data_IF_024587676908
#
_entry.id   IF_024587676908
#
_cell.length_a   1.000
_cell.length_b   1.000
_cell.length_c   1.000
_cell.angle_alpha   90.00
_cell.angle_beta   90.00
_cell.angle_gamma   90.00
#
_symmetry.space_group_name_H-M   'P 1'
#
loop_
_entity.id
_entity.type
_entity.pdbx_description
1 polymer ?
#
# COMPACT_ATOMS: atom_id res chain seq x y z
N UNK A 1 5.98 -10.16 -18.68
CA UNK A 1 4.79 -9.71 -19.31
C UNK A 1 4.61 -8.50 -17.44
N UNK A 2 4.32 -7.21 -18.13
CA UNK A 2 4.06 -5.79 -17.45
C UNK A 2 2.59 -6.03 -17.22
N UNK A 3 1.90 -6.50 -16.06
CA UNK A 3 0.29 -5.94 -16.25
C UNK A 3 0.37 -4.66 -15.32
N UNK A 4 -0.49 -3.53 -15.93
CA UNK A 4 -0.74 -2.73 -15.55
C UNK A 4 -2.70 -2.70 -15.51
N UNK A 5 -2.93 -3.29 -14.28
CA UNK A 5 -4.63 -2.90 -14.18
C UNK A 5 -5.39 -1.59 -14.23
N UNK A 6 -5.56 -1.41 -14.75
CA UNK A 6 -7.11 -0.10 -14.49
C UNK A 6 -8.19 -0.30 -14.39
N UNK A 7 -8.47 -0.26 -13.24
CA UNK A 7 -10.10 -0.86 -12.87
C UNK A 7 -10.76 0.66 -12.32
N UNK A 8 -12.19 0.72 -12.94
CA UNK A 8 -13.06 1.63 -12.00
C UNK A 8 -13.86 1.12 -10.85
N UNK A 9 -13.17 1.93 -9.75
CA UNK A 9 -13.48 1.87 -8.60
C UNK A 9 -15.03 1.95 -8.11
N UNK A 10 -15.99 1.84 -7.15
CA UNK A 10 -16.62 2.02 -6.38
C UNK A 10 -16.90 3.72 -6.48
N UNK A 11 -18.28 3.61 -7.03
CA UNK A 11 -18.63 5.29 -6.46
C UNK A 11 -18.87 5.55 -4.96
N UNK A 12 -17.93 6.24 -4.35
CA UNK A 12 -18.54 6.78 -2.91
C UNK A 12 -18.83 8.35 -3.07
N UNK A 13 -19.85 8.68 -2.86
CA UNK A 13 -20.46 10.27 -2.81
C UNK A 13 -20.60 10.71 -4.10
N UNK A 14 -20.48 9.81 -5.56
CA UNK A 14 -20.46 10.30 -6.66
C UNK A 14 -19.45 10.69 -7.73
N UNK A 15 -18.33 10.50 -6.52
CA UNK A 15 -16.52 10.62 -7.13
C UNK A 15 -16.47 9.11 -7.48
N UNK A 16 -15.59 8.64 -8.75
CA UNK A 16 -15.35 7.51 -8.50
C UNK A 16 -13.70 7.54 -8.65
N UNK A 17 -12.98 6.58 -7.82
CA UNK A 17 -11.75 6.60 -7.69
C UNK A 17 -11.42 5.71 -8.77
N UNK A 18 -10.17 5.75 -9.60
CA UNK A 18 -9.37 4.86 -10.34
C UNK A 18 -8.57 3.79 -9.84
N UNK A 19 -8.17 2.57 -9.66
CA UNK A 19 -7.57 2.01 -9.39
C UNK A 19 -6.82 1.47 -10.29
N UNK A 20 -4.92 1.25 -10.06
CA UNK A 20 -4.00 1.00 -10.60
C UNK A 20 -3.09 0.13 -9.93
N UNK A 21 -3.07 -0.86 -10.80
CA UNK A 21 -1.75 -2.06 -10.21
C UNK A 21 -1.34 -2.47 -10.89
N UNK A 22 0.47 -2.39 -10.28
CA UNK A 22 1.53 -2.31 -10.85
C UNK A 22 2.45 -3.65 -10.11
N UNK A 23 1.88 -4.63 -11.32
CA UNK A 23 2.26 -6.46 -10.75
C UNK A 23 3.14 -7.12 -11.56
N UNK A 24 4.76 -7.46 -11.36
CA UNK A 24 5.28 -8.02 -12.04
C UNK A 24 6.14 -9.30 -11.43
N UNK A 25 6.22 -10.41 -11.64
CA UNK A 25 6.65 -11.69 -10.81
C UNK A 25 8.39 -11.67 -10.91
N UNK A 26 8.52 -10.61 -11.87
CA UNK A 26 10.13 -10.79 -11.78
C UNK A 26 10.81 -9.68 -10.90
N UNK A 27 11.89 -10.15 -10.11
CA UNK A 27 12.71 -8.73 -9.28
C UNK A 27 13.42 -7.80 -10.27
N UNK A 28 13.49 -6.68 -9.77
CA UNK A 28 14.37 -5.23 -10.55
C UNK A 28 13.85 -5.14 -11.61
N UNK A 29 12.65 -5.08 -11.63
CA UNK A 29 12.10 -5.27 -13.26
C UNK A 29 11.22 -3.07 -12.37
N UNK A 30 11.64 -2.16 -11.78
CA UNK A 30 11.25 -1.13 -11.32
C UNK A 30 9.66 -0.79 -11.11
N UNK A 31 9.49 -2.25 -10.44
CA UNK A 31 8.10 -1.67 -9.49
C UNK A 31 7.56 -0.76 -8.82
N UNK A 32 8.52 -0.38 -8.12
CA UNK A 32 8.58 0.43 -7.00
C UNK A 32 8.93 1.84 -7.61
N UNK A 33 10.00 2.27 -8.26
CA UNK A 33 9.83 3.65 -8.85
C UNK A 33 8.87 3.56 -9.72
N UNK A 34 8.29 2.85 -10.44
CA UNK A 34 7.17 3.44 -11.27
C UNK A 34 5.80 3.79 -10.24
N UNK A 35 5.76 2.75 -9.33
CA UNK A 35 4.51 3.22 -8.81
C UNK A 35 4.86 4.43 -7.78
N UNK A 36 5.82 4.65 -7.41
CA UNK A 36 6.31 5.81 -6.43
C UNK A 36 6.09 7.34 -7.40
N UNK A 37 7.05 7.39 -8.54
CA UNK A 37 7.38 7.61 -9.93
C UNK A 37 5.99 8.64 -10.43
N UNK A 38 5.02 7.37 -10.63
CA UNK A 38 3.33 7.77 -11.14
C UNK A 38 2.60 8.79 -9.89
N UNK A 39 2.89 8.18 -8.55
CA UNK A 39 1.97 8.80 -7.42
C UNK A 39 2.21 10.36 -7.31
N UNK A 40 4.03 10.47 -7.27
CA UNK A 40 4.20 11.91 -7.41
C UNK A 40 3.81 12.53 -8.67
N UNK A 41 3.76 12.08 -9.93
CA UNK A 41 3.58 12.93 -11.24
C UNK A 41 2.16 13.14 -10.99
N UNK A 42 1.33 12.34 -10.93
CA UNK A 42 -0.18 12.59 -10.30
C UNK A 42 -0.55 13.44 -9.74
N UNK A 43 0.28 13.57 -8.51
CA UNK A 43 0.06 14.74 -7.40
C UNK A 43 0.59 16.32 -7.90
N UNK A 44 1.37 16.11 -8.36
CA UNK A 44 2.21 17.56 -8.52
C UNK A 44 1.36 18.05 -10.14
N UNK A 45 1.73 17.28 -11.33
CA UNK A 45 1.34 17.80 -12.59
C UNK A 45 -0.25 17.58 -12.67
N UNK A 46 -1.04 16.94 -12.34
CA UNK A 46 -2.24 16.84 -12.40
C UNK A 46 -3.17 16.96 -11.19
N UNK A 47 -2.26 17.37 -9.63
CA UNK A 47 -3.23 17.28 -8.73
C UNK A 47 -4.29 16.42 -8.29
N UNK A 48 -3.92 15.30 -8.34
CA UNK A 48 -4.41 14.37 -7.46
C UNK A 48 -4.18 13.56 -6.53
N UNK A 49 -5.08 13.50 -5.74
CA UNK A 49 -5.16 12.79 -4.52
C UNK A 49 -4.86 11.19 -4.90
N UNK A 50 -3.43 10.44 -4.38
CA UNK A 50 -3.48 9.37 -4.56
C UNK A 50 -3.03 8.43 -3.31
N UNK A 51 -3.62 7.35 -3.40
CA UNK A 51 -3.23 6.47 -2.20
C UNK A 51 -2.09 5.43 -2.74
N UNK A 52 -1.29 5.12 -2.14
CA UNK A 52 -0.38 3.93 -2.38
C UNK A 52 -0.55 3.00 -1.21
N UNK A 53 -1.36 1.85 -2.03
CA UNK A 53 -0.93 1.08 -1.00
C UNK A 53 0.14 -0.33 -1.54
N UNK A 54 1.09 -0.47 -0.58
CA UNK A 54 2.42 -1.18 -0.34
C UNK A 54 2.25 -2.47 -0.26
N UNK A 55 1.80 -3.45 -1.02
CA UNK A 55 2.08 -4.53 -0.90
C UNK A 55 3.05 -5.92 -1.33
N UNK A 56 3.77 -5.12 -1.07
CA UNK A 56 5.23 -5.77 -1.31
C UNK A 56 5.72 -5.86 0.14
N UNK A 57 6.18 -7.24 0.71
CA UNK A 57 6.41 -7.87 1.82
C UNK A 57 8.44 -7.24 2.13
N UNK A 58 9.28 -6.82 0.78
CA UNK A 58 10.35 -6.20 0.71
C UNK A 58 10.31 -4.90 1.24
N UNK A 59 9.02 -3.98 1.26
CA UNK A 59 8.77 -2.71 1.61
C UNK A 59 9.32 -1.62 1.41
N UNK A 60 9.83 -1.86 0.16
CA UNK A 60 10.29 -0.67 -0.88
C UNK A 60 9.58 0.59 -1.40
N UNK A 61 8.29 0.52 -1.69
CA UNK A 61 7.91 1.31 -1.62
C UNK A 61 7.03 2.35 -0.71
N UNK A 62 7.26 1.70 0.67
CA UNK A 62 6.75 2.54 1.90
C UNK A 62 8.30 3.23 2.42
N UNK A 63 9.25 2.33 2.14
CA UNK A 63 10.85 3.22 2.55
C UNK A 63 11.01 4.25 1.83
N UNK A 64 11.25 4.18 0.56
CA UNK A 64 11.00 5.28 -0.29
C UNK A 64 10.39 6.25 -0.25
N UNK A 65 9.18 6.04 0.39
CA UNK A 65 8.18 7.52 0.79
C UNK A 65 8.35 8.16 1.75
N UNK A 66 8.76 7.16 2.92
CA UNK A 66 8.57 7.77 4.36
C UNK A 66 10.08 7.50 5.24
N UNK A 67 11.17 6.62 4.44
CA UNK A 67 12.45 6.33 5.11
C UNK A 67 12.13 5.57 6.28
N UNK A 68 13.71 4.74 6.69
CA UNK A 68 13.22 3.24 7.01
C UNK A 68 12.77 4.05 8.72
N UNK A 69 13.47 5.01 9.32
CA UNK A 69 13.30 5.59 10.86
C UNK A 69 11.87 5.93 10.89
N UNK A 70 10.85 6.43 9.85
CA UNK A 70 9.40 6.13 10.03
C UNK A 70 8.53 5.04 9.66
N UNK A 71 9.04 3.62 9.04
CA UNK A 71 8.51 3.07 9.11
C UNK A 71 9.06 2.01 10.15
N UNK A 72 10.23 2.11 10.96
CA UNK A 72 10.22 1.12 11.82
C UNK A 72 9.01 1.58 12.94
N UNK A 73 8.70 3.22 13.07
CA UNK A 73 7.32 3.42 13.84
C UNK A 73 6.67 2.77 13.39
N UNK A 74 5.69 3.07 12.35
CA UNK A 74 4.74 2.41 11.85
C UNK A 74 4.77 1.03 12.14
N UNK A 75 5.40 -0.20 11.79
CA UNK A 75 6.18 -1.29 12.09
C UNK A 75 5.52 -1.50 13.51
N UNK A 76 6.01 -0.77 14.36
CA UNK A 76 6.26 -1.01 15.97
C UNK A 76 4.75 -1.34 15.87
N UNK A 77 4.18 -0.24 15.81
CA UNK A 77 2.34 0.34 16.12
C UNK A 77 1.44 -0.56 15.02
N UNK A 78 1.77 -1.70 14.58
CA UNK A 78 1.36 -2.47 13.99
C UNK A 78 -0.11 -2.39 12.95
N UNK A 79 0.34 -0.65 12.51
CA UNK A 79 -1.05 -0.13 11.77
C UNK A 79 -0.22 -0.07 10.34
N UNK A 80 -0.04 -1.54 9.73
CA UNK A 80 0.37 -1.72 8.01
C UNK A 80 -0.72 -2.92 7.71
N UNK A 81 -0.37 -2.54 6.18
CA UNK A 81 -1.23 -3.91 5.44
C UNK A 81 -1.05 -4.94 5.95
N UNK A 82 0.19 -5.95 7.10
CA UNK A 82 0.06 -6.74 7.45
C UNK A 82 -1.00 -7.39 8.44
N UNK A 83 -1.20 -6.32 9.13
CA UNK A 83 -2.24 -6.11 10.67
C UNK A 83 -3.65 -6.62 9.89
N UNK A 84 -3.60 -5.76 8.78
CA UNK A 84 -5.33 -5.77 8.27
C UNK A 84 -5.32 -7.14 7.47
N UNK A 85 -4.14 -7.99 6.86
CA UNK A 85 -4.51 -9.32 6.61
C UNK A 85 -4.12 -10.29 7.66
N UNK A 86 -3.79 -10.26 8.97
CA UNK A 86 -3.28 -11.10 9.87
C UNK A 86 -5.03 -10.90 10.86
N UNK A 87 -5.46 -9.68 10.76
CA UNK A 87 -7.19 -9.78 11.48
C UNK A 87 -8.41 -10.64 10.57
N UNK A 88 -7.85 -10.07 9.28
CA UNK A 88 -8.69 -11.37 8.28
C UNK A 88 -8.79 -12.72 8.19
N UNK A 89 -7.48 -13.22 8.59
CA UNK A 89 -7.45 -14.41 8.29
C UNK A 89 -7.88 -15.12 9.65
N UNK A 90 -7.34 -14.11 10.82
CA UNK A 90 -7.82 -14.53 12.23
C UNK A 90 -8.66 -13.95 12.64
N UNK A 91 -10.01 -14.15 12.76
CA UNK A 91 -10.89 -13.08 12.99
C UNK A 91 -10.99 -13.17 14.77
N UNK A 92 -10.89 -14.24 15.50
CA UNK A 92 -10.75 -14.33 16.39
C UNK A 92 -9.34 -13.62 17.53
N UNK A 93 -8.62 -12.97 16.94
CA UNK A 93 -7.53 -12.44 17.45
C UNK A 93 -7.82 -10.89 18.03
N UNK A 94 -7.41 -9.84 18.49
CA UNK A 94 -7.27 -8.62 19.33
C UNK A 94 -7.44 -7.77 17.56
N UNK A 95 -8.29 -6.87 17.37
CA UNK A 95 -8.26 -6.15 16.45
C UNK A 95 -7.86 -4.52 16.91
N UNK A 96 -6.66 -4.65 16.32
CA UNK A 96 -5.66 -3.22 16.71
C UNK A 96 -5.99 -2.46 15.38
N UNK A 97 -5.95 -3.01 14.27
CA UNK A 97 -5.56 -2.41 12.86
C UNK A 97 -6.81 -0.99 13.10
N UNK A 98 -6.24 0.12 12.53
CA UNK A 98 -7.20 1.29 12.32
C UNK A 98 -6.98 1.79 11.38
N UNK A 99 -7.76 1.95 10.29
CA UNK A 99 -7.76 2.46 8.93
C UNK A 99 -6.90 3.81 9.11
N UNK A 100 -7.48 4.51 9.84
CA UNK A 100 -7.30 5.87 9.68
C UNK A 100 -5.52 6.45 10.31
N UNK A 101 -5.29 5.53 11.44
CA UNK A 101 -4.21 5.33 11.82
C UNK A 101 -3.00 4.68 11.22
N UNK A 102 -3.55 4.11 10.21
CA UNK A 102 -2.87 3.17 9.03
C UNK A 102 -2.28 4.05 7.91
N UNK A 103 -3.33 4.91 7.48
CA UNK A 103 -2.96 6.31 6.55
C UNK A 103 -2.34 6.84 6.67
N UNK A 104 -0.89 6.80 6.02
CA UNK A 104 0.23 7.91 6.38
C UNK A 104 -0.42 9.08 5.06
N UNK A 105 -0.63 10.54 5.82
CA UNK A 105 -1.45 11.72 5.22
C UNK A 105 -0.04 12.12 3.95
N UNK A 106 0.14 12.47 2.99
CA UNK A 106 0.96 13.53 2.92
C UNK A 106 2.14 13.68 2.21
N UNK A 107 2.52 12.06 2.21
CA UNK A 107 3.83 11.35 2.47
C UNK A 107 4.51 11.55 1.07
N UNK A 108 5.99 12.24 1.10
CA UNK A 108 6.98 11.76 -0.11
C UNK A 108 8.15 11.80 0.07
N UNK A 109 9.24 11.46 -0.52
CA UNK A 109 10.58 11.75 -0.24
C UNK A 109 11.06 13.31 -1.27
N UNK A 110 9.74 13.92 -1.63
CA UNK A 110 10.11 15.33 -2.78
C UNK A 110 8.83 16.11 -2.03
N UNK A 111 9.72 17.39 -1.40
CA UNK A 111 9.19 18.51 -0.58
C UNK A 111 7.60 19.18 -1.05
N UNK A 112 7.37 18.99 -2.63
CA UNK A 112 6.25 19.80 -3.40
C UNK A 112 5.18 18.48 -3.24
N UNK A 113 5.56 17.60 -2.97
CA UNK A 113 4.54 16.52 -3.11
C UNK A 113 3.70 16.13 -1.88
N UNK A 114 2.43 16.75 -1.93
CA UNK A 114 1.60 16.92 -1.02
C UNK A 114 0.52 15.89 -0.70
N UNK A 115 -0.19 15.32 -2.05
CA UNK A 115 -0.95 15.00 -2.34
C UNK A 115 -0.86 13.24 -2.19
N UNK A 116 -0.13 12.58 -1.99
CA UNK A 116 -0.17 11.37 -1.79
C UNK A 116 0.32 11.15 -0.38
N UNK A 117 -0.88 9.99 0.07
CA UNK A 117 -1.17 9.25 0.68
C UNK A 117 -0.70 7.55 0.31
N UNK A 118 -0.36 7.04 2.04
CA UNK A 118 0.14 5.24 1.97
C UNK A 118 -0.33 5.07 2.83
N UNK A 119 -0.47 3.73 2.57
CA UNK A 119 -0.58 2.55 3.17
C UNK A 119 0.30 1.79 3.43
N UNK A 120 1.05 1.24 4.50
CA UNK A 120 2.60 1.35 4.52
C UNK A 120 2.59 -0.47 4.74
N UNK A 121 3.24 -1.29 4.06
CA UNK A 121 3.77 -3.07 3.84
C UNK A 121 4.38 -2.90 4.98
N UNK A 122 4.87 -3.92 5.49
CA UNK A 122 5.58 -4.81 6.92
C UNK A 122 6.59 -5.94 6.16
N UNK A 123 7.04 -6.68 6.50
CA UNK A 123 7.77 -7.78 6.04
C UNK A 123 7.22 -8.94 6.85
N UNK A 124 6.35 -8.37 8.38
CA UNK A 124 5.35 -9.89 8.73
C UNK A 124 4.63 -9.87 7.40
N UNK A 125 4.39 -8.99 6.24
CA UNK A 125 3.38 -9.72 5.29
C UNK A 125 3.56 -11.55 4.64
N UNK A 126 5.36 -11.50 4.96
CA UNK A 126 5.56 -12.68 4.65
C UNK A 126 5.08 -13.84 5.07
N UNK A 127 5.01 -13.85 6.54
CA UNK A 127 4.19 -14.95 7.48
C UNK A 127 2.72 -15.40 7.31
N UNK A 128 2.27 -14.92 6.81
CA UNK A 128 0.61 -14.55 6.56
C UNK A 128 -0.06 -14.73 4.83
N UNK A 129 1.19 -14.73 4.51
CA UNK A 129 1.45 -15.40 2.91
C UNK A 129 0.17 -16.42 2.18
N UNK A 130 1.07 -17.19 3.16
CA UNK A 130 0.14 -18.54 2.58
C UNK A 130 -1.11 -18.96 3.67
N UNK A 131 -1.26 -18.17 4.29
CA UNK A 131 -1.96 -18.30 5.40
C UNK A 131 -3.90 -17.88 4.62
N UNK A 132 -3.42 -16.03 3.95
CA UNK A 132 -4.14 -15.85 3.16
C UNK A 132 -4.48 -16.46 1.81
N UNK A 133 -3.45 -17.72 1.58
CA UNK A 133 -3.79 -18.24 0.47
C UNK A 133 -4.67 -19.42 0.43
N UNK A 134 -4.58 -19.93 1.72
CA UNK A 134 -5.26 -20.92 2.36
C UNK A 134 -7.18 -20.42 2.66
N UNK A 135 -7.23 -19.02 3.21
CA UNK A 135 -8.42 -18.94 3.67
C UNK A 135 -9.38 -18.29 2.33
N UNK A 136 -8.41 -17.38 0.99
CA UNK A 136 -9.01 -17.49 -0.18
C UNK A 136 -9.30 -18.84 -0.89
N UNK A 137 -9.29 -20.12 -0.72
CA UNK A 137 -9.47 -21.38 -1.16
C UNK A 137 -10.59 -21.72 -0.68
N UNK A 138 -11.21 -21.37 0.66
CA UNK A 138 -12.26 -21.81 1.73
C UNK A 138 -12.93 -20.86 1.32
N UNK A 139 -13.26 -19.60 0.74
CA UNK A 139 -14.23 -19.02 0.55
C UNK A 139 -14.81 -19.44 -0.95
#
# INVERSE_FOLDING_TARGET
>A
MKLIYISKGRVYGGKMAKIISIINLKGGVAKTTTTVGLAQVLSTEFNKKVLVIDLDAQTNATTMLIGEEKWLEVNKDKQTIAQLFYEGVYPKSEKIFDINKAILKGVSNIDEVKLVDLLPSSLELIDIQEDVIKACKQA
#
